data_IF_272954823290
#
_entry.id   IF_272954823290
#
_cell.length_a   1.000
_cell.length_b   1.000
_cell.length_c   1.000
_cell.angle_alpha   90.00
_cell.angle_beta   90.00
_cell.angle_gamma   90.00
#
_symmetry.space_group_name_H-M   'P 1'
#
loop_
_entity.id
_entity.type
_entity.pdbx_description
1 polymer ?
#
# COMPACT_ATOMS: atom_id res chain seq x y z
N UNK A 1 13.03 -12.59 1.50
CA UNK A 1 12.99 -11.96 2.86
C UNK A 1 11.40 -11.85 2.69
N UNK A 2 10.85 -11.89 3.85
CA UNK A 2 9.25 -12.65 4.19
C UNK A 2 8.47 -10.93 4.45
N UNK A 3 7.04 -10.96 4.14
CA UNK A 3 6.59 -10.15 4.69
C UNK A 3 6.16 -10.30 5.70
N UNK A 4 6.61 -9.36 7.09
CA UNK A 4 5.80 -9.19 8.39
C UNK A 4 4.70 -9.74 8.32
N UNK A 5 3.50 -8.89 7.80
CA UNK A 5 2.26 -9.22 7.69
C UNK A 5 1.75 -10.66 7.46
N UNK A 6 2.17 -11.26 6.77
CA UNK A 6 1.78 -12.50 6.21
C UNK A 6 2.60 -14.09 5.89
N UNK A 7 3.70 -13.43 6.48
CA UNK A 7 4.98 -14.31 6.21
C UNK A 7 5.29 -15.24 4.68
N UNK A 8 4.60 -13.91 3.89
CA UNK A 8 4.72 -14.46 2.41
C UNK A 8 6.33 -14.01 1.88
N UNK A 9 6.77 -15.17 1.59
CA UNK A 9 8.44 -15.18 1.11
C UNK A 9 9.08 -14.19 -0.05
N UNK A 10 7.87 -13.60 -1.07
CA UNK A 10 8.67 -12.97 -2.26
C UNK A 10 7.81 -11.92 -2.29
N UNK A 11 7.70 -10.65 -1.76
CA UNK A 11 6.98 -9.86 -2.21
C UNK A 11 7.64 -9.30 -3.77
N UNK A 12 6.95 -8.58 -4.35
CA UNK A 12 7.26 -8.02 -5.52
C UNK A 12 7.57 -6.70 -5.29
N UNK A 13 8.64 -6.45 -5.75
CA UNK A 13 9.55 -4.85 -6.36
C UNK A 13 8.63 -4.01 -6.88
N UNK A 14 8.24 -3.11 -6.49
CA UNK A 14 7.57 -1.63 -7.54
C UNK A 14 8.39 -0.73 -8.14
N UNK A 15 9.16 -0.12 -7.15
CA UNK A 15 10.12 0.27 -7.17
C UNK A 15 11.29 1.25 -6.53
N UNK A 16 12.52 1.64 -6.79
CA UNK A 16 14.07 1.27 -5.93
C UNK A 16 14.37 3.04 -6.45
N UNK A 17 14.64 3.59 -5.64
CA UNK A 17 15.71 4.53 -5.36
C UNK A 17 16.86 4.57 -4.35
N UNK A 18 18.09 4.48 -4.77
CA UNK A 18 19.40 4.31 -4.34
C UNK A 18 19.69 2.98 -3.81
N UNK A 19 19.41 2.83 -2.15
CA UNK A 19 19.46 1.58 -1.36
C UNK A 19 18.00 1.42 -0.85
N UNK A 20 16.66 2.18 -1.32
CA UNK A 20 16.05 2.04 -0.76
C UNK A 20 14.79 1.15 -1.86
N UNK A 21 14.31 0.15 -1.25
CA UNK A 21 13.23 -0.36 -2.80
C UNK A 21 11.53 -0.36 -2.02
N UNK A 22 10.45 -0.25 -2.77
CA UNK A 22 9.29 -0.10 -2.45
C UNK A 22 8.47 -1.79 -2.99
N UNK A 23 8.27 -2.33 -2.13
CA UNK A 23 7.45 -3.45 -2.56
C UNK A 23 6.19 -3.78 -2.44
N UNK A 24 5.48 -4.18 -2.93
CA UNK A 24 3.85 -5.04 -2.57
C UNK A 24 4.06 -6.20 -1.99
N UNK A 25 3.38 -7.39 -1.49
CA UNK A 25 2.75 -8.14 -0.92
C UNK A 25 1.79 -8.56 -1.32
N UNK A 26 1.42 -9.79 -1.72
CA UNK A 26 0.32 -10.41 -2.29
C UNK A 26 -1.18 -10.26 -1.27
N UNK A 27 -0.79 -9.79 -0.16
CA UNK A 27 -1.49 -9.87 1.26
C UNK A 27 -2.01 -8.24 1.34
N UNK A 28 -1.84 -7.20 0.20
CA UNK A 28 -2.23 -6.01 -0.13
C UNK A 28 -1.08 -5.20 0.53
N UNK A 29 -0.26 -5.15 1.35
CA UNK A 29 0.34 -4.55 2.32
C UNK A 29 1.57 -3.99 1.98
N UNK A 30 1.89 -2.78 1.67
CA UNK A 30 3.00 -1.76 1.06
C UNK A 30 4.51 -2.52 2.29
N UNK A 31 5.39 -2.55 1.73
CA UNK A 31 6.60 -2.68 2.28
C UNK A 31 7.73 -1.80 1.71
N UNK A 32 9.26 -1.32 2.85
CA UNK A 32 9.78 -0.30 2.55
C UNK A 32 11.05 -1.43 2.72
N UNK A 33 12.17 -2.02 1.45
CA UNK A 33 13.38 -2.36 2.17
C UNK A 33 14.10 -1.88 1.82
N UNK A 34 15.20 -1.11 2.82
CA UNK A 34 16.33 -0.96 3.05
C UNK A 34 17.51 -1.34 3.64
N UNK A 35 18.95 -1.00 3.67
CA UNK A 35 20.00 -1.65 4.11
C UNK A 35 19.62 -2.04 5.75
N UNK A 36 18.93 -1.19 6.33
CA UNK A 36 18.60 -1.93 8.07
C UNK A 36 17.99 -2.79 8.24
N UNK A 37 17.01 -3.17 6.94
CA UNK A 37 15.87 -4.52 6.91
C UNK A 37 14.40 -4.19 5.97
N UNK A 38 13.44 -4.41 6.54
CA UNK A 38 12.22 -4.05 6.17
C UNK A 38 10.89 -3.75 6.86
N UNK A 39 10.47 -2.52 6.35
CA UNK A 39 9.02 -2.15 7.12
C UNK A 39 8.46 -2.14 6.85
N UNK A 40 7.02 -1.99 7.09
CA UNK A 40 5.70 -1.65 6.76
C UNK A 40 5.22 -0.38 6.54
N UNK A 41 5.22 -0.16 5.42
CA UNK A 41 4.48 1.67 5.05
C UNK A 41 3.19 1.75 5.54
N UNK A 42 2.99 2.12 7.46
CA UNK A 42 2.17 2.61 8.22
C UNK A 42 1.64 4.10 7.60
N UNK A 43 0.77 3.65 6.66
CA UNK A 43 0.43 4.94 6.11
C UNK A 43 -0.96 4.51 4.83
N UNK A 44 -1.19 3.46 4.65
CA UNK A 44 -2.42 3.32 3.54
C UNK A 44 -3.17 1.99 3.92
N UNK A 45 -2.49 1.39 4.82
CA UNK A 45 -3.42 -0.26 5.57
C UNK A 45 -4.42 0.60 6.43
N UNK A 46 -4.46 1.21 6.79
CA UNK A 46 -5.92 1.33 8.13
C UNK A 46 -7.12 2.14 7.45
N UNK A 47 -7.19 1.71 5.91
CA UNK A 47 -8.25 2.08 5.09
C UNK A 47 -8.96 0.83 4.74
N UNK A 48 -8.69 -0.15 5.22
CA UNK A 48 -9.34 -1.80 5.17
C UNK A 48 -10.33 -1.63 5.74
N UNK A 49 -10.90 0.16 5.94
CA UNK A 49 -12.13 -0.13 6.69
C UNK A 49 -12.81 1.30 5.85
N UNK A 50 -12.68 1.04 4.49
CA UNK A 50 -13.54 1.49 3.53
C UNK A 50 -14.87 1.76 3.58
N UNK A 51 -15.79 1.22 5.01
CA UNK A 51 -16.97 1.43 5.06
C UNK A 51 -17.62 3.08 5.15
N UNK A 52 -16.65 3.51 3.68
CA UNK A 52 -17.12 5.04 3.57
C UNK A 52 -17.40 4.78 1.74
N UNK A 53 -18.58 3.88 1.22
CA UNK A 53 -18.84 4.03 0.53
C UNK A 53 -19.58 5.28 0.17
N UNK A 54 -19.66 5.90 1.33
CA UNK A 54 -20.92 7.15 1.09
C UNK A 54 -20.91 8.74 1.08
N UNK A 55 -19.38 8.53 0.41
CA UNK A 55 -19.52 10.05 -0.03
C UNK A 55 -18.76 10.36 -1.25
N UNK A 56 -19.33 9.68 -2.49
CA UNK A 56 -18.99 10.15 -3.52
C UNK A 56 -20.22 11.04 -4.37
N UNK A 57 -20.21 12.18 -3.67
CA UNK A 57 -21.39 13.06 -3.73
C UNK A 57 -20.75 13.32 -5.59
N UNK A 58 -22.54 13.34 -6.33
CA UNK A 58 -22.06 13.10 -7.91
C UNK A 58 -21.99 14.69 -8.16
N UNK A 59 -21.41 15.02 -8.66
CA UNK A 59 -21.53 16.32 -9.34
C UNK A 59 -22.25 16.73 -10.14
N UNK A 60 -23.37 18.13 -9.84
CA UNK A 60 -24.26 18.41 -10.63
C UNK A 60 -23.84 18.68 -11.76
N UNK A 61 -24.39 18.20 -13.26
CA UNK A 61 -24.33 18.91 -14.24
C UNK A 61 -25.08 19.97 -14.29
N UNK A 62 -24.52 21.37 -15.04
CA UNK A 62 -24.77 22.71 -15.01
C UNK A 62 -26.33 22.55 -15.70
N UNK A 63 -27.31 22.85 -15.43
CA UNK A 63 -28.74 23.46 -16.20
C UNK A 63 -28.20 24.55 -17.36
N UNK A 64 -28.38 24.58 -18.34
CA UNK A 64 -28.68 25.06 -19.77
C UNK A 64 -29.31 26.43 -19.77
#
# INVERSE_FOLDING_TARGET
MSCPACSWSSPMVVSSHGSVRYLRCVCGTWLVQHGGGVDIVTGRAALADADEAEHLELIPLPDE
#
